data_IF_759311963988
#
_entry.id   IF_759311963988
#
_cell.length_a   1.000
_cell.length_b   1.000
_cell.length_c   1.000
_cell.angle_alpha   90.00
_cell.angle_beta   90.00
_cell.angle_gamma   90.00
#
_symmetry.space_group_name_H-M   'P 1'
#
loop_
_entity.id
_entity.type
_entity.pdbx_description
1 polymer ?
#
# COMPACT_ATOMS: atom_id res chain seq x y z
N UNK A 1 10.80 -18.56 -10.57
CA UNK A 1 10.07 -16.98 -10.55
C UNK A 1 10.54 -16.47 -11.88
N UNK A 2 8.90 -16.17 -12.43
CA UNK A 2 8.54 -14.96 -13.70
C UNK A 2 9.55 -13.73 -13.66
N UNK A 3 9.50 -13.20 -14.89
CA UNK A 3 10.13 -12.41 -14.95
C UNK A 3 9.63 -10.92 -14.22
N UNK A 4 8.35 -10.53 -14.46
CA UNK A 4 7.51 -9.77 -13.88
C UNK A 4 7.40 -10.00 -12.15
N UNK A 5 7.86 -11.16 -11.56
CA UNK A 5 7.91 -11.29 -10.27
C UNK A 5 9.13 -10.79 -9.85
N UNK A 6 10.55 -11.52 -10.50
CA UNK A 6 11.88 -11.17 -10.08
C UNK A 6 11.82 -9.13 -10.19
N UNK A 7 11.39 -8.68 -11.38
CA UNK A 7 11.28 -7.11 -11.31
C UNK A 7 10.13 -6.77 -9.96
N UNK A 8 9.51 -7.12 -9.62
CA UNK A 8 8.47 -6.42 -7.91
C UNK A 8 9.51 -6.48 -7.30
N UNK A 9 9.88 -7.91 -7.05
CA UNK A 9 10.74 -8.22 -5.94
C UNK A 9 12.53 -7.08 -5.95
N UNK A 10 12.64 -7.02 -7.04
CA UNK A 10 13.67 -5.97 -7.34
C UNK A 10 13.32 -4.14 -6.93
N UNK A 11 11.80 -4.28 -6.02
CA UNK A 11 11.39 -2.69 -5.96
C UNK A 11 11.65 -2.75 -4.51
N UNK A 12 13.07 -2.29 -3.98
CA UNK A 12 13.94 -2.59 -2.91
C UNK A 12 13.10 -0.98 -2.02
N UNK A 13 13.10 -0.52 -0.99
CA UNK A 13 13.55 0.91 -0.70
C UNK A 13 13.99 1.86 -1.27
N UNK A 14 13.45 2.90 -1.78
CA UNK A 14 14.45 3.85 -2.72
C UNK A 14 15.75 4.79 -1.46
N UNK A 15 16.37 5.15 -2.78
CA UNK A 15 17.59 5.91 -1.70
C UNK A 15 16.88 6.85 -1.51
N UNK A 16 17.22 8.25 -0.66
CA UNK A 16 16.98 9.34 -0.35
C UNK A 16 16.74 10.29 -1.27
N UNK A 17 17.23 10.56 -2.38
CA UNK A 17 16.95 11.51 -3.28
C UNK A 17 15.86 10.72 -4.10
N UNK A 18 15.45 9.24 -4.25
CA UNK A 18 14.42 8.67 -5.28
C UNK A 18 13.27 9.45 -4.28
N UNK A 19 13.64 8.57 -3.18
CA UNK A 19 12.45 8.96 -2.08
C UNK A 19 11.61 10.50 -1.65
N UNK A 20 12.61 11.37 -1.74
CA UNK A 20 12.24 12.93 -1.99
C UNK A 20 11.71 13.35 -3.11
N UNK A 21 12.30 12.46 -4.61
CA UNK A 21 11.32 12.93 -5.66
C UNK A 21 9.33 12.07 -5.49
N UNK A 22 9.83 11.01 -5.10
CA UNK A 22 8.03 10.70 -4.65
C UNK A 22 7.53 11.16 -4.18
N UNK A 23 8.11 11.75 -2.94
CA UNK A 23 7.20 12.53 -2.18
C UNK A 23 7.12 14.04 -2.76
N UNK A 24 7.69 14.62 -3.71
CA UNK A 24 7.42 15.57 -4.25
C UNK A 24 5.72 15.38 -5.74
N UNK A 25 5.99 14.17 -6.03
CA UNK A 25 5.29 13.95 -7.14
C UNK A 25 3.75 13.59 -6.34
N UNK A 26 4.00 13.04 -4.64
CA UNK A 26 2.83 12.82 -4.26
C UNK A 26 2.17 14.43 -3.95
N UNK A 27 2.90 15.19 -3.20
CA UNK A 27 2.32 16.27 -2.68
C UNK A 27 1.89 17.23 -3.69
N UNK A 28 2.20 17.07 -5.04
CA UNK A 28 1.76 17.62 -6.30
C UNK A 28 0.08 16.85 -6.73
N UNK A 29 0.18 15.38 -6.34
CA UNK A 29 -1.25 14.33 -6.46
C UNK A 29 -2.08 15.29 -5.28
N UNK A 30 -1.67 15.83 -4.26
CA UNK A 30 -2.49 16.26 -3.19
C UNK A 30 -3.84 17.26 -3.73
N UNK A 31 -3.23 18.24 -4.62
CA UNK A 31 -3.57 19.37 -5.12
C UNK A 31 -4.53 18.70 -6.42
N UNK A 32 -4.54 18.57 -6.71
CA UNK A 32 -5.72 17.38 -7.56
C UNK A 32 -6.75 17.05 -7.52
N UNK A 33 -7.91 16.77 -8.33
CA UNK A 33 -9.00 16.44 -7.27
C UNK A 33 -8.63 14.98 -7.04
N UNK A 34 -9.86 14.84 -5.36
CA UNK A 34 -9.20 13.69 -5.19
C UNK A 34 -10.61 12.54 -5.34
N UNK A 35 -10.01 11.35 -5.67
CA UNK A 35 -11.15 10.28 -5.93
C UNK A 35 -11.35 9.70 -4.63
N UNK A 36 -12.21 9.06 -4.00
CA UNK A 36 -12.73 8.18 -2.52
C UNK A 36 -11.80 7.01 -2.89
N UNK A 37 -10.90 6.51 -2.03
CA UNK A 37 -10.53 5.04 -2.31
C UNK A 37 -11.28 4.39 -0.88
N UNK A 38 -12.03 3.40 -0.85
CA UNK A 38 -12.55 2.66 0.51
C UNK A 38 -11.16 1.71 0.41
N UNK A 39 -11.24 1.96 2.16
CA UNK A 39 -10.29 1.59 2.84
C UNK A 39 -11.20 0.18 3.88
N UNK A 40 -10.89 -0.92 3.73
CA UNK A 40 -10.98 -1.75 4.75
C UNK A 40 -9.72 -2.18 5.82
N UNK A 41 -10.18 -2.47 7.07
CA UNK A 41 -9.01 -3.06 8.18
C UNK A 41 -9.61 -4.20 8.77
N UNK A 42 -8.60 -4.64 8.96
CA UNK A 42 -8.56 -6.29 9.72
C UNK A 42 -7.35 -6.43 10.61
N UNK A 43 -7.85 -6.79 11.82
CA UNK A 43 -7.22 -6.44 12.88
C UNK A 43 -7.42 -8.03 13.67
N UNK A 44 -6.45 -8.75 12.99
CA UNK A 44 -6.76 -10.23 13.85
C UNK A 44 -5.60 -11.26 14.01
N UNK A 45 -5.26 -11.68 15.24
CA UNK A 45 -4.22 -12.63 15.57
C UNK A 45 -2.58 -11.73 15.44
N UNK A 46 -2.61 -10.97 15.92
CA UNK A 46 -0.93 -10.40 16.01
C UNK A 46 -0.92 -9.84 14.59
N UNK A 47 -1.87 -9.59 13.23
CA UNK A 47 -2.03 -9.49 12.40
C UNK A 47 -2.65 -8.51 12.32
N UNK A 48 -2.28 -6.78 11.07
CA UNK A 48 -2.93 -6.18 10.56
C UNK A 48 -3.06 -6.33 8.89
N UNK A 49 -4.01 -6.54 8.61
CA UNK A 49 -4.38 -6.39 7.10
C UNK A 49 -5.38 -4.90 6.76
N UNK A 50 -4.91 -4.36 5.51
CA UNK A 50 -5.08 -3.05 4.80
C UNK A 50 -5.37 -3.30 3.52
N UNK A 51 -7.02 -3.50 3.19
CA UNK A 51 -7.31 -3.63 1.52
C UNK A 51 -7.96 -1.65 1.55
N UNK A 52 -6.94 -1.86 0.50
CA UNK A 52 -7.53 -0.32 -0.49
C UNK A 52 -8.36 -0.98 -1.92
N UNK A 53 -9.36 -0.31 -1.98
CA UNK A 53 -10.17 -0.48 -3.23
C UNK A 53 -10.19 0.28 -3.96
N UNK A 54 -9.45 0.06 -4.92
CA UNK A 54 -8.89 1.19 -6.38
C UNK A 54 -10.00 1.01 -7.44
N UNK A 55 -10.49 2.47 -8.02
CA UNK A 55 -11.47 2.31 -9.19
C UNK A 55 -10.21 2.39 -10.78
N UNK A 56 -10.55 1.93 -11.57
CA UNK A 56 -9.76 2.00 -12.86
C UNK A 56 -9.82 3.71 -13.18
N UNK A 57 -8.11 3.47 -14.04
CA UNK A 57 -7.66 5.27 -14.16
C UNK A 57 -7.26 5.86 -12.87
N UNK A 58 -7.20 5.27 -11.53
CA UNK A 58 -6.75 6.17 -10.74
C UNK A 58 -5.04 6.06 -10.30
N UNK A 59 -4.53 7.25 -9.97
CA UNK A 59 -3.23 7.28 -9.50
C UNK A 59 -3.02 7.68 -7.78
N UNK A 60 -2.81 6.20 -7.20
CA UNK A 60 -2.42 6.75 -6.05
C UNK A 60 -0.86 6.08 -5.43
N UNK A 61 -0.73 7.03 -4.29
CA UNK A 61 0.28 7.12 -3.26
C UNK A 61 0.45 6.58 -2.07
N UNK A 62 1.26 5.32 -1.69
CA UNK A 62 1.27 5.07 -0.96
C UNK A 62 2.18 5.99 0.33
N UNK A 63 2.35 5.31 1.57
CA UNK A 63 3.22 6.23 2.04
C UNK A 63 4.67 5.26 2.51
N UNK A 64 5.41 5.59 2.98
CA UNK A 64 6.62 4.83 3.33
C UNK A 64 6.92 3.96 4.65
N UNK A 65 6.84 2.68 4.46
CA UNK A 65 6.30 1.54 5.18
C UNK A 65 7.88 1.15 6.61
N UNK A 66 7.02 1.46 7.67
CA UNK A 66 7.98 1.10 8.92
C UNK A 66 9.06 -0.25 9.13
N UNK A 67 7.59 -1.36 8.64
CA UNK A 67 7.89 -2.87 8.45
C UNK A 67 7.25 -3.34 6.85
N UNK A 68 8.14 -4.64 7.42
CA UNK A 68 8.24 -5.25 5.80
C UNK A 68 6.48 -5.57 5.92
N UNK A 69 6.22 -5.81 4.51
CA UNK A 69 4.94 -6.50 4.90
C UNK A 69 4.67 -7.35 3.45
N UNK A 70 3.76 -8.06 3.96
CA UNK A 70 3.21 -8.93 2.49
C UNK A 70 2.13 -7.92 1.50
N UNK A 71 2.00 -7.87 0.23
CA UNK A 71 1.52 -7.34 -0.71
C UNK A 71 0.68 -8.25 -1.09
N UNK A 72 -0.74 -8.49 -1.60
CA UNK A 72 -1.69 -9.05 -2.28
C UNK A 72 -2.34 -8.04 -2.76
N UNK A 73 -1.93 -8.26 -4.40
CA UNK A 73 -3.06 -7.31 -5.29
C UNK A 73 -3.91 -8.41 -6.36
N UNK A 74 -4.86 -7.68 -6.65
CA UNK A 74 -5.82 -8.53 -7.83
C UNK A 74 -6.21 -7.59 -8.48
N UNK A 75 -5.60 -7.22 -9.54
CA UNK A 75 -5.99 -5.97 -10.74
C UNK A 75 -5.53 -5.88 -11.87
N UNK A 76 -5.16 -4.75 -12.42
CA UNK A 76 -4.49 -4.43 -13.28
C UNK A 76 -3.66 -2.99 -12.83
N UNK A 77 -2.62 -2.88 -12.73
CA UNK A 77 -2.28 -1.71 -11.74
C UNK A 77 -0.12 -1.85 -12.33
N UNK A 78 -0.07 -0.33 -12.68
CA UNK A 78 1.74 -0.03 -12.95
C UNK A 78 2.20 0.83 -11.57
N UNK A 79 3.05 -0.02 -11.16
CA UNK A 79 3.87 0.42 -9.89
C UNK A 79 5.16 1.33 -10.23
N UNK A 80 4.99 2.18 -9.94
CA UNK A 80 5.92 3.33 -9.99
C UNK A 80 6.93 3.46 -8.66
N UNK A 81 8.60 3.33 -8.82
CA UNK A 81 9.33 3.59 -7.53
C UNK A 81 10.18 4.25 -7.57
N UNK A 82 10.36 5.23 -8.45
CA UNK A 82 10.81 6.50 -9.04
C UNK A 82 12.20 6.02 -10.09
N UNK A 83 12.61 5.00 -9.78
CA UNK A 83 13.50 4.05 -11.06
C UNK A 83 12.77 3.40 -11.60
N UNK A 84 12.18 3.03 -11.87
CA UNK A 84 11.45 1.50 -12.32
C UNK A 84 9.43 1.58 -12.70
N UNK A 85 9.11 1.47 -13.41
CA UNK A 85 7.61 0.92 -13.64
C UNK A 85 7.16 -0.41 -14.19
N UNK A 86 6.83 -1.19 -12.99
CA UNK A 86 6.00 -2.41 -13.05
C UNK A 86 4.61 -2.81 -13.83
N UNK A 87 4.10 -3.38 -14.75
CA UNK A 87 2.89 -3.73 -14.92
C UNK A 87 2.53 -4.84 -14.18
N UNK A 88 1.33 -4.73 -13.25
CA UNK A 88 1.25 -6.15 -12.91
C UNK A 88 -0.33 -6.52 -12.96
N UNK A 89 -0.77 -7.76 -13.54
CA UNK A 89 -2.37 -8.11 -14.27
C UNK A 89 -2.41 -9.16 -13.24
N UNK A 90 -3.63 -9.53 -13.31
CA UNK A 90 -4.24 -10.53 -12.59
C UNK A 90 -3.68 -10.51 -10.85
N UNK A 91 -3.55 -11.83 -10.53
CA UNK A 91 -3.56 -12.04 -8.56
C UNK A 91 -2.12 -11.97 -8.38
N UNK A 92 -1.04 -11.19 -7.37
CA UNK A 92 -0.20 -11.17 -6.63
C UNK A 92 0.43 -11.46 -5.72
N UNK A 93 1.01 -11.82 -5.14
CA UNK A 93 1.51 -12.33 -3.64
C UNK A 93 2.73 -11.60 -3.42
N UNK A 94 3.69 -10.27 -3.34
CA UNK A 94 4.23 -10.01 -3.05
C UNK A 94 5.01 -9.30 -2.13
N UNK A 95 6.10 -9.18 -1.46
CA UNK A 95 7.09 -8.21 -0.52
C UNK A 95 6.97 -6.96 -0.93
N UNK A 96 6.86 -6.54 0.50
CA UNK A 96 7.15 -4.96 0.41
C UNK A 96 8.20 -4.97 1.50
N UNK A 97 8.64 -4.19 1.40
CA UNK A 97 10.06 -3.95 1.65
C UNK A 97 10.23 -2.92 2.63
N UNK A 98 10.67 -2.69 4.04
CA UNK A 98 10.72 -1.58 5.09
C UNK A 98 11.19 -0.24 4.19
N UNK A 99 11.00 0.95 4.54
CA UNK A 99 11.27 2.11 3.50
C UNK A 99 10.90 1.94 2.63
N UNK A 100 10.13 0.96 1.61
CA UNK A 100 8.91 1.33 0.34
C UNK A 100 8.23 2.45 0.38
N UNK A 101 8.40 2.90 -0.72
CA UNK A 101 7.00 4.39 -1.36
C UNK A 101 6.87 3.63 -2.48
N UNK A 102 6.28 3.63 -2.98
CA UNK A 102 5.59 3.49 -4.22
C UNK A 102 4.17 4.02 -4.53
N UNK A 103 4.75 4.54 -6.37
CA UNK A 103 3.11 4.75 -7.10
C UNK A 103 2.23 4.30 -7.57
N UNK A 104 0.87 4.10 -7.63
CA UNK A 104 0.18 2.66 -8.01
C UNK A 104 -0.86 3.52 -9.09
N UNK A 105 -0.83 3.28 -10.68
CA UNK A 105 -1.82 3.43 -11.46
C UNK A 105 -2.44 2.40 -12.02
N UNK A 106 -3.80 2.48 -11.75
CA UNK A 106 -4.73 1.62 -12.04
C UNK A 106 -5.76 1.61 -13.69
N UNK A 107 -5.17 0.53 -14.25
CA UNK A 107 -5.46 0.13 -15.47
C UNK A 107 -7.22 -0.02 -15.48
N UNK A 108 -7.86 -1.24 -14.38
CA UNK A 108 -8.67 -1.48 -14.05
C UNK A 108 -8.91 -1.34 -12.40
N UNK A 109 -10.27 -1.84 -12.31
CA UNK A 109 -10.73 -2.13 -10.66
C UNK A 109 -9.62 -2.64 -9.73
N UNK A 110 -8.87 -2.49 -8.86
CA UNK A 110 -7.82 -3.23 -8.70
C UNK A 110 -7.87 -3.34 -6.75
N UNK A 111 -7.41 -4.39 -6.34
CA UNK A 111 -7.93 -4.70 -5.15
C UNK A 111 -6.68 -4.97 -4.21
N UNK A 112 -5.74 -4.00 -3.18
CA UNK A 112 -4.38 -4.13 -2.51
C UNK A 112 -4.92 -4.04 -1.30
N UNK A 113 -4.09 -5.27 -1.20
CA UNK A 113 -3.77 -6.17 0.69
C UNK A 113 -2.86 -5.84 0.97
N UNK A 114 -2.09 -5.01 2.25
CA UNK A 114 -1.19 -4.53 2.98
C UNK A 114 -1.21 -5.77 4.55
N UNK A 115 -0.58 -6.89 4.56
CA UNK A 115 -0.74 -7.63 5.38
C UNK A 115 0.95 -7.26 6.64
N UNK A 116 0.64 -7.01 7.72
CA UNK A 116 1.72 -6.85 8.69
C UNK A 116 1.67 -7.21 10.25
N UNK A 117 3.08 -7.50 10.70
CA UNK A 117 2.50 -7.83 12.33
C UNK A 117 2.41 -6.49 12.96
N UNK A 118 1.39 -6.70 13.57
CA UNK A 118 0.79 -5.81 14.42
C UNK A 118 0.14 -6.30 15.81
N UNK A 119 0.72 -5.69 17.01
CA UNK A 119 -0.29 -6.08 18.15
C UNK A 119 -1.58 -5.19 18.77
N UNK A 120 -1.35 -4.15 17.46
CA UNK A 120 -2.63 -3.16 17.73
C UNK A 120 -4.20 -3.34 17.94
N UNK A 121 -4.40 -2.48 18.85
CA UNK A 121 -5.95 -3.12 19.40
C UNK A 121 -7.08 -1.85 18.57
N UNK A 122 -6.54 -1.16 18.10
CA UNK A 122 -7.21 -0.05 16.90
C UNK A 122 -6.93 0.18 15.36
N UNK A 123 -7.32 1.13 14.68
CA UNK A 123 -7.08 1.06 13.34
C UNK A 123 -6.01 2.35 13.28
N UNK A 124 -5.99 3.21 14.29
CA UNK A 124 -4.82 4.45 14.50
C UNK A 124 -3.79 3.73 15.38
N UNK A 125 -3.62 2.59 16.06
CA UNK A 125 -2.52 2.13 16.56
C UNK A 125 -2.09 1.27 15.02
N UNK A 126 -2.58 0.52 14.81
CA UNK A 126 -2.31 0.10 13.67
C UNK A 126 -1.66 0.83 11.99
N UNK A 127 -2.06 1.49 11.89
CA UNK A 127 -1.67 2.57 11.17
C UNK A 127 -0.74 3.36 11.43
N UNK A 128 -0.35 3.36 12.60
CA UNK A 128 1.14 3.77 13.49
C UNK A 128 2.11 2.93 13.43
N UNK A 129 1.68 1.68 13.41
CA UNK A 129 3.03 0.69 13.32
C UNK A 129 3.41 0.54 11.55
N UNK A 130 2.59 0.89 10.52
CA UNK A 130 2.67 0.52 9.42
C UNK A 130 3.58 1.54 8.72
N UNK A 131 3.14 2.69 9.50
CA UNK A 131 4.05 3.90 8.53
C UNK A 131 4.40 5.39 9.44
N UNK A 132 4.78 5.96 9.56
CA UNK A 132 4.95 7.69 10.20
C UNK A 132 4.26 8.39 10.01
N UNK A 133 3.98 8.27 8.46
CA UNK A 133 3.00 9.42 7.59
C UNK A 133 1.20 9.38 7.75
N UNK A 134 1.13 8.56 9.14
CA UNK A 134 -0.32 8.66 9.51
C UNK A 134 -1.26 10.10 8.69
N UNK A 135 -1.06 11.07 9.24
CA UNK A 135 -1.96 12.08 8.21
C UNK A 135 -1.97 11.96 6.65
N UNK A 136 -0.98 11.01 6.02
CA UNK A 136 -1.17 11.07 4.59
C UNK A 136 -2.27 10.17 4.14
N UNK A 137 -2.17 8.89 5.13
CA UNK A 137 -3.61 7.64 4.67
C UNK A 137 -4.72 8.34 4.33
N UNK A 138 -5.04 7.76 3.18
CA UNK A 138 -6.18 7.13 2.67
C UNK A 138 -7.87 6.99 3.70
N UNK A 139 -8.69 7.74 4.30
CA UNK A 139 -9.71 7.56 5.16
C UNK A 139 -11.02 7.01 5.25
N UNK A 140 -11.22 7.13 3.73
CA UNK A 140 -12.49 6.84 3.28
C UNK A 140 -13.34 5.53 4.04
N UNK A 141 -14.26 5.59 4.11
CA UNK A 141 -15.21 4.72 5.18
C UNK A 141 -15.19 3.30 4.49
N UNK A 142 -14.65 2.32 5.75
CA UNK A 142 -14.76 0.68 4.92
C UNK A 142 -14.94 -0.05 6.12
N UNK A 143 -14.80 -1.40 5.54
CA UNK A 143 -15.53 -2.31 6.82
C UNK A 143 -14.21 -2.13 7.81
N UNK A 144 -14.26 -2.69 9.15
CA UNK A 144 -13.62 -2.32 10.00
C UNK A 144 -13.83 -3.42 10.86
N UNK A 145 -12.68 -4.87 10.63
CA UNK A 145 -13.13 -5.57 11.49
C UNK A 145 -12.00 -5.66 12.61
N UNK A 146 -12.05 -5.73 13.80
CA UNK A 146 -11.04 -6.31 15.20
C UNK A 146 -11.67 -7.70 15.91
N UNK A 147 -10.93 -8.85 15.61
CA UNK A 147 -11.11 -9.53 16.41
C UNK A 147 -10.47 -9.77 17.86
N UNK A 148 -10.88 -9.97 18.48
CA UNK A 148 -10.47 -10.30 20.05
C UNK A 148 -10.03 -11.86 20.64
N UNK A 149 -8.60 -12.49 20.27
CA UNK A 149 -8.52 -13.60 20.65
C UNK A 149 -9.06 -14.28 22.34
N UNK A 150 -9.49 -14.90 22.65
CA UNK A 150 -10.40 -15.30 23.87
C UNK A 150 -9.08 -16.48 24.13
N UNK A 151 -8.21 -16.27 25.22
CA UNK A 151 -7.59 -17.31 25.66
C UNK A 151 -8.34 -18.36 26.37
#
# INVERSE_FOLDING_TARGET
VNDITERALSLVAPDRTTLDALRDIDAGLRELPQVEVTIDHLIHGGMYGRTAHLPAGVVASGTVLRRATVLVLHGDVTMFTGTEAVRLTGFHVLPGLRGRKALFRTHAETHMTMILPSDAQSVEEAEADMTDETGLLARAPGNVTITKETS
#
